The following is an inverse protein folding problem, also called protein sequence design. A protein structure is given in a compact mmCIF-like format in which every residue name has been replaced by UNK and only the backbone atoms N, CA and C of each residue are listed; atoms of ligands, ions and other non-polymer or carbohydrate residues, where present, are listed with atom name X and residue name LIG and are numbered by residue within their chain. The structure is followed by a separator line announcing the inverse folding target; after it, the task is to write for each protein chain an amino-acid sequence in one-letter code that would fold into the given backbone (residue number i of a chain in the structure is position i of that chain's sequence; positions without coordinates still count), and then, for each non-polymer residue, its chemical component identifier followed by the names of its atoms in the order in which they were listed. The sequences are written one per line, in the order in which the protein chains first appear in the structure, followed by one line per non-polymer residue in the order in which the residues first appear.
data_IF_988950314151
#
_entry.id   IF_988950314151
#
_cell.length_a   1.000
_cell.length_b   1.000
_cell.length_c   1.000
_cell.angle_alpha   90.00
_cell.angle_beta   90.00
_cell.angle_gamma   90.00
#
_symmetry.space_group_name_H-M   'P 1'
#
loop_
_entity.id
_entity.type
_entity.pdbx_description
1 polymer ?
#
# COMPACT_ATOMS: atom_id res chain seq x y z
N UNK A 1 -6.08 -22.24 40.78
CA UNK A 1 -5.99 -20.84 40.00
C UNK A 1 -4.70 -21.33 39.06
N UNK A 2 -5.38 -21.72 38.08
CA UNK A 2 -3.97 -21.87 36.61
C UNK A 2 -4.21 -20.35 36.22
N UNK A 3 -2.88 -19.32 36.20
CA UNK A 3 -2.44 -18.41 35.88
C UNK A 3 -1.97 -19.02 34.13
N UNK A 4 -3.56 -18.20 33.60
CA UNK A 4 -3.08 -18.49 31.94
C UNK A 4 -2.22 -17.71 31.47
N UNK A 5 -0.87 -17.71 30.99
CA UNK A 5 -0.23 -17.10 30.51
C UNK A 5 -0.49 -16.53 29.25
N UNK A 6 -0.85 -15.35 28.91
CA UNK A 6 -1.56 -14.91 27.65
C UNK A 6 -0.55 -14.29 26.51
N UNK A 7 0.55 -15.49 26.24
CA UNK A 7 1.58 -14.89 24.67
C UNK A 7 1.26 -13.46 24.33
N UNK A 8 1.29 -12.77 24.18
CA UNK A 8 1.53 -11.46 23.42
C UNK A 8 3.09 -11.93 22.30
N UNK A 9 1.70 -12.28 21.40
CA UNK A 9 3.07 -11.99 20.10
C UNK A 9 3.54 -10.81 19.60
N UNK A 10 4.46 -10.42 19.81
CA UNK A 10 4.83 -9.29 19.17
C UNK A 10 5.30 -9.51 17.32
N UNK A 11 4.40 -8.55 17.16
CA UNK A 11 3.96 -8.16 16.27
C UNK A 11 5.37 -7.90 15.31
N UNK A 12 6.28 -8.54 14.36
CA UNK A 12 7.70 -8.04 13.48
C UNK A 12 7.35 -7.17 12.79
N UNK A 13 8.29 -5.72 13.12
CA UNK A 13 8.13 -4.78 12.66
C UNK A 13 8.37 -4.60 11.24
N UNK A 14 9.07 -6.09 10.71
CA UNK A 14 9.14 -6.55 9.27
C UNK A 14 8.05 -7.21 8.83
N UNK A 15 7.50 -7.66 9.53
CA UNK A 15 5.92 -8.05 8.95
C UNK A 15 5.00 -7.53 8.04
N UNK A 16 5.24 -6.88 6.71
CA UNK A 16 4.39 -5.52 6.45
C UNK A 16 4.04 -6.51 5.06
N UNK A 17 3.58 -7.75 5.12
CA UNK A 17 3.00 -8.32 4.22
C UNK A 17 1.67 -8.19 4.26
N UNK A 18 0.88 -8.45 2.78
CA UNK A 18 -0.62 -8.39 2.76
C UNK A 18 -0.90 -7.97 1.88
N UNK A 19 -2.75 -6.83 1.78
CA UNK A 19 -3.34 -5.91 0.74
C UNK A 19 -3.01 -4.59 1.79
N UNK A 20 -3.11 -3.45 1.12
CA UNK A 20 -2.84 -1.87 2.11
C UNK A 20 -3.47 -0.91 0.96
N UNK A 21 -4.33 -0.37 1.51
CA UNK A 21 -5.30 0.71 1.12
C UNK A 21 -4.06 1.74 1.43
N UNK A 22 -3.46 2.62 0.02
CA UNK A 22 -2.89 4.22 0.37
C UNK A 22 -3.79 4.94 0.87
N UNK A 23 -3.32 5.94 1.07
CA UNK A 23 -3.66 7.07 1.71
C UNK A 23 -4.76 7.54 1.39
N UNK A 24 -5.29 7.88 0.13
CA UNK A 24 -6.02 8.49 -0.49
C UNK A 24 -7.38 7.60 -0.23
N UNK A 25 -6.95 6.05 -0.28
CA UNK A 25 -8.13 5.29 -0.55
C UNK A 25 -8.82 4.98 -2.13
N UNK A 26 -8.04 5.22 -2.86
CA UNK A 26 -8.48 5.04 -4.48
C UNK A 26 -7.20 3.90 -4.71
N UNK A 27 -6.50 3.31 -4.35
CA UNK A 27 -5.90 2.35 -4.88
C UNK A 27 -5.46 1.29 -3.52
N UNK A 28 -5.34 -0.25 -3.87
CA UNK A 28 -4.85 -1.39 -2.83
C UNK A 28 -3.97 -1.72 -3.45
N UNK A 29 -2.43 -2.21 -2.88
CA UNK A 29 -1.37 -2.41 -3.11
C UNK A 29 -1.19 -3.77 -1.84
N UNK A 30 -0.63 -5.18 -3.02
CA UNK A 30 -0.33 -6.24 -1.69
C UNK A 30 0.97 -6.00 -1.65
N UNK A 31 1.67 -6.39 -1.06
CA UNK A 31 2.88 -6.30 -0.45
C UNK A 31 3.59 -8.09 -0.11
N UNK A 32 4.40 -7.93 -0.65
CA UNK A 32 4.83 -9.61 -0.40
C UNK A 32 6.70 -9.59 -0.69
N UNK A 33 6.75 -10.44 0.42
CA UNK A 33 8.78 -10.31 0.55
C UNK A 33 8.94 -11.10 -0.83
N UNK A 34 10.23 -10.91 -1.25
CA UNK A 34 10.65 -11.62 -2.84
C UNK A 34 10.87 -12.79 -2.13
N UNK A 35 11.08 -13.66 -3.30
CA UNK A 35 11.21 -14.87 -3.09
C UNK A 35 12.56 -15.31 -2.11
N UNK A 36 13.38 -14.73 -2.31
CA UNK A 36 14.63 -14.67 -0.97
C UNK A 36 14.67 -14.01 -0.29
N UNK A 37 13.51 -13.68 0.57
CA UNK A 37 13.09 -13.07 1.40
C UNK A 37 14.27 -11.74 1.92
N UNK A 38 15.17 -11.23 0.72
CA UNK A 38 15.83 -10.14 1.30
C UNK A 38 14.95 -8.28 1.10
N UNK A 39 14.29 -8.46 0.62
CA UNK A 39 13.44 -7.66 0.11
C UNK A 39 11.84 -7.53 -0.04
N UNK A 40 11.21 -6.58 -0.24
CA UNK A 40 9.55 -6.28 -0.48
C UNK A 40 9.68 -6.23 -1.44
N UNK A 41 8.49 -6.31 -2.46
CA UNK A 41 7.94 -5.60 -3.78
C UNK A 41 6.03 -5.31 -3.01
N UNK A 42 6.20 -4.52 -3.17
CA UNK A 42 4.40 -4.31 -3.58
C UNK A 42 3.82 -3.48 -5.07
N UNK A 43 2.96 -4.31 -5.51
CA UNK A 43 2.37 -4.17 -6.80
C UNK A 43 0.70 -3.78 -6.28
N UNK A 44 0.28 -2.79 -7.34
CA UNK A 44 -1.17 -2.57 -7.45
C UNK A 44 -1.85 -3.63 -7.96
N UNK A 45 -2.62 -4.02 -7.22
CA UNK A 45 -4.06 -5.12 -7.38
C UNK A 45 -5.34 -4.91 -7.95
N UNK A 46 -5.83 -3.17 -7.27
CA UNK A 46 -6.95 -2.05 -7.47
C UNK A 46 -6.65 -0.86 -7.59
N UNK A 47 -7.41 -0.20 -8.60
CA UNK A 47 -7.21 0.93 -8.37
C UNK A 47 -8.44 1.83 -8.86
N UNK A 48 -9.28 3.02 -8.47
CA UNK A 48 -9.92 3.75 -8.96
C UNK A 48 -9.51 4.95 -8.95
N UNK A 49 -9.78 5.31 -10.41
CA UNK A 49 -9.04 6.75 -11.06
C UNK A 49 -10.09 7.30 -11.16
N UNK A 50 -11.42 7.58 -10.40
CA UNK A 50 -12.11 8.78 -10.00
C UNK A 50 -11.53 9.77 -9.08
N UNK A 51 -11.40 10.76 -9.17
CA UNK A 51 -10.68 12.06 -9.24
C UNK A 51 -9.98 12.26 -7.40
N UNK A 52 -8.82 12.53 -6.84
CA UNK A 52 -8.65 12.76 -5.80
C UNK A 52 -9.01 13.62 -4.64
N UNK A 53 -9.91 13.94 -4.47
CA UNK A 53 -10.62 15.07 -3.84
C UNK A 53 -9.44 15.83 -2.74
N UNK A 54 -8.08 15.03 -2.52
CA UNK A 54 -7.18 15.88 -1.89
C UNK A 54 -6.17 16.29 -3.00
N UNK A 55 -6.17 15.94 -4.27
CA UNK A 55 -5.34 16.79 -5.25
C UNK A 55 -4.88 18.20 -4.99
N UNK A 56 -4.02 18.56 -3.95
CA UNK A 56 -3.74 19.79 -4.93
C UNK A 56 -3.08 20.35 -5.85
N UNK A 57 -3.61 21.44 -6.24
CA UNK A 57 -3.99 21.87 -7.62
C UNK A 57 -1.88 21.79 -8.60
N UNK A 58 -1.25 21.66 -7.96
CA UNK A 58 0.61 22.29 -7.67
C UNK A 58 0.80 20.90 -8.26
N UNK A 59 0.42 19.91 -8.66
CA UNK A 59 0.73 18.54 -9.11
C UNK A 59 0.90 18.39 -10.39
N UNK A 60 1.72 18.59 -11.64
CA UNK A 60 1.08 18.17 -12.30
C UNK A 60 0.99 16.58 -12.83
N UNK A 61 -0.10 16.77 -12.97
CA UNK A 61 -0.51 14.98 -12.84
C UNK A 61 0.27 14.24 -14.23
N UNK A 62 1.07 13.01 -13.68
CA UNK A 62 1.24 12.57 -15.31
C UNK A 62 -0.05 12.13 -16.08
N UNK A 63 0.29 12.40 -17.48
CA UNK A 63 -0.63 11.89 -18.48
C UNK A 63 -0.55 9.96 -18.32
N UNK A 64 -0.53 9.42 -17.17
CA UNK A 64 -0.89 7.93 -17.22
C UNK A 64 -2.52 7.82 -17.84
N UNK A 65 -2.91 8.46 -18.80
CA UNK A 65 -3.94 7.85 -19.53
C UNK A 65 -4.47 6.87 -19.46
N UNK A 66 -5.52 5.84 -18.52
CA UNK A 66 -6.22 5.04 -18.94
C UNK A 66 -6.04 4.03 -19.32
N UNK A 67 -4.76 3.46 -18.89
CA UNK A 67 -4.03 1.82 -18.62
C UNK A 67 -4.76 1.83 -17.40
N UNK A 68 -4.74 0.53 -17.36
CA UNK A 68 -5.30 -0.35 -15.42
C UNK A 68 -3.48 0.11 -15.42
N UNK A 69 -4.28 0.65 -14.26
CA UNK A 69 -2.61 1.04 -12.98
C UNK A 69 -2.29 -0.66 -12.26
N UNK A 70 -3.42 -1.42 -12.56
CA UNK A 70 -3.25 -3.23 -11.60
C UNK A 70 -1.89 -3.60 -11.95
N UNK A 71 -0.87 -4.51 -11.39
CA UNK A 71 0.29 -5.13 -11.85
C UNK A 71 1.28 -4.22 -11.59
N UNK A 72 1.12 -2.62 -11.99
CA UNK A 72 2.23 -1.65 -11.40
C UNK A 72 2.95 -2.22 -10.45
N UNK A 73 4.31 -2.43 -9.99
CA UNK A 73 5.15 -2.52 -9.02
C UNK A 73 5.54 -0.88 -8.70
N UNK A 74 5.50 -0.60 -7.53
CA UNK A 74 5.24 0.42 -6.86
C UNK A 74 6.32 0.76 -5.53
N UNK A 75 6.87 -0.29 -5.22
CA UNK A 75 7.16 -0.44 -4.01
C UNK A 75 8.47 -1.55 -4.05
N UNK A 76 10.04 -1.14 -4.15
CA UNK A 76 11.10 -1.84 -4.96
C UNK A 76 12.32 -1.61 -3.65
N UNK A 77 13.02 -2.68 -3.89
CA UNK A 77 14.75 -2.79 -3.58
C UNK A 77 14.66 -1.82 -2.09
N UNK A 78 13.66 -2.26 -1.19
CA UNK A 78 13.92 -2.14 0.36
C UNK A 78 14.78 -3.27 0.83
N UNK A 79 15.75 -2.46 1.95
CA UNK A 79 16.27 -3.66 2.89
C UNK A 79 15.51 -3.40 4.00
N UNK A 80 15.82 -4.64 5.07
CA UNK A 80 16.03 -4.73 6.00
C UNK A 80 16.52 -3.71 7.00
N UNK A 81 15.83 -3.07 7.49
CA UNK A 81 16.28 -1.99 8.55
C UNK A 81 16.00 -2.25 10.01
N UNK A 82 16.06 -1.48 11.36
CA UNK A 82 15.69 -1.52 12.29
C UNK A 82 14.36 -1.96 12.98
N UNK A 83 13.49 -0.64 12.23
CA UNK A 83 12.13 -1.07 12.69
C UNK A 83 11.45 -0.85 11.47
N UNK A 84 11.74 -1.74 10.04
CA UNK A 84 10.77 -1.83 8.90
C UNK A 84 12.00 -2.24 7.67
N UNK A 85 11.43 -2.03 6.71
CA UNK A 85 11.96 -1.37 5.31
C UNK A 85 12.72 -0.38 5.12
N UNK A 86 13.34 -0.21 4.44
CA UNK A 86 14.59 1.08 4.31
C UNK A 86 15.18 0.67 3.37
N UNK A 87 15.69 2.45 2.83
CA UNK A 87 16.31 2.54 1.33
C UNK A 87 16.35 2.04 0.22
N UNK A 88 14.30 1.57 -0.01
CA UNK A 88 13.85 1.04 -1.14
C UNK A 88 13.26 2.98 -1.66
N UNK A 89 12.63 2.26 -2.59
CA UNK A 89 12.03 3.80 -3.71
C UNK A 89 9.97 3.06 -3.87
N UNK A 90 9.64 4.51 -4.03
CA UNK A 90 7.99 4.51 -4.26
C UNK A 90 7.82 4.85 -5.43
N UNK A 91 6.98 4.49 -6.22
CA UNK A 91 6.86 5.22 -7.69
C UNK A 91 5.21 5.71 -7.80
N UNK A 92 5.46 7.13 -7.15
CA UNK A 92 4.30 7.39 -7.06
C UNK A 92 3.10 7.89 -8.52
N UNK A 93 2.11 6.80 -9.01
CA UNK A 93 1.22 6.87 -9.88
C UNK A 93 0.75 7.69 -10.53
N UNK A 94 0.53 9.11 -9.77
CA UNK A 94 -0.17 10.27 -10.25
C UNK A 94 1.28 11.53 -11.18
N UNK A 95 2.32 11.19 -10.38
CA UNK A 95 3.35 11.92 -11.15
C UNK A 95 4.50 11.32 -11.86
N UNK A 96 4.32 9.78 -11.94
CA UNK A 96 5.01 8.96 -12.73
C UNK A 96 6.38 9.25 -12.21
N UNK A 97 6.70 9.59 -10.97
CA UNK A 97 7.98 9.49 -10.49
C UNK A 97 8.32 8.53 -9.47
N UNK A 98 9.66 8.26 -8.88
CA UNK A 98 9.96 7.54 -7.95
C UNK A 98 11.05 8.27 -6.53
N UNK A 99 10.60 7.85 -5.95
CA UNK A 99 10.88 8.71 -4.43
C UNK A 99 11.84 7.79 -3.67
N UNK A 100 12.67 8.17 -2.56
CA UNK A 100 13.43 7.12 -2.00
C UNK A 100 12.27 7.08 -0.97
N UNK A 101 11.90 5.55 -0.64
CA UNK A 101 11.24 4.92 0.53
C UNK A 101 11.55 4.03 1.59
N UNK A 102 10.61 4.13 2.84
CA UNK A 102 11.13 3.81 4.00
C UNK A 102 9.24 2.88 4.36
N UNK A 103 9.58 1.12 5.01
CA UNK A 103 8.00 1.10 4.97
C UNK A 103 8.22 0.55 6.60
N UNK A 104 7.61 0.83 7.51
CA UNK A 104 7.51 0.37 9.06
C UNK A 104 6.08 0.04 9.14
N UNK A 105 5.54 -0.95 10.14
CA UNK A 105 4.40 -1.33 10.95
C UNK A 105 3.95 -0.20 12.14
N UNK A 106 3.20 0.25 12.03
CA UNK A 106 2.84 1.26 12.97
C UNK A 106 1.86 0.25 14.16
N UNK A 107 1.13 -0.68 13.74
CA UNK A 107 0.58 -1.92 14.41
C UNK A 107 -0.35 -2.70 13.44
N UNK A 108 -0.91 -3.68 13.77
CA UNK A 108 -1.63 -4.59 13.77
C UNK A 108 -2.09 -4.41 11.84
N UNK A 109 -2.83 -3.48 11.80
CA UNK A 109 -3.48 -3.08 10.20
C UNK A 109 -2.90 -1.76 10.14
N UNK A 110 -2.27 -1.11 9.80
CA UNK A 110 -1.55 0.52 9.22
C UNK A 110 0.27 0.42 9.31
N UNK A 111 0.40 0.76 8.15
CA UNK A 111 2.13 0.82 7.61
C UNK A 111 2.14 2.21 7.53
N UNK A 112 3.49 2.86 8.28
CA UNK A 112 3.64 3.80 8.18
C UNK A 112 4.68 3.65 6.72
N UNK A 113 4.03 4.22 5.44
CA UNK A 113 4.86 4.21 4.24
C UNK A 113 5.64 5.47 4.10
N UNK A 114 6.69 6.21 3.62
CA UNK A 114 7.53 6.99 3.68
C UNK A 114 7.93 7.55 2.60
N UNK A 115 8.07 8.73 1.84
CA UNK A 115 8.41 8.87 0.56
C UNK A 115 9.23 10.28 0.94
N UNK A 116 10.20 10.07 0.42
CA UNK A 116 11.52 11.10 0.44
C UNK A 116 11.74 11.78 -0.70
N UNK A 117 11.85 13.08 -1.02
CA UNK A 117 12.76 14.06 -2.00
C UNK A 117 13.50 14.48 -1.53
N UNK A 118 14.90 14.61 -1.39
CA UNK A 118 16.33 14.81 -0.76
C UNK A 118 15.84 14.98 0.45
N UNK A 119 16.55 15.83 1.04
CA UNK A 119 16.16 15.61 2.58
C UNK A 119 14.44 16.03 3.18
N UNK A 120 13.48 16.28 2.38
CA UNK A 120 12.05 16.44 2.64
C UNK A 120 11.53 14.88 2.56
N UNK A 121 11.24 14.47 3.64
CA UNK A 121 10.75 13.26 3.81
C UNK A 121 8.89 13.42 4.52
N UNK A 122 7.43 12.74 3.85
CA UNK A 122 6.51 12.77 4.03
C UNK A 122 6.10 11.42 4.10
N UNK A 123 5.54 10.91 5.37
CA UNK A 123 5.12 9.85 5.72
C UNK A 123 3.65 9.86 5.42
N UNK A 124 3.00 8.30 5.28
CA UNK A 124 1.37 8.44 4.85
C UNK A 124 1.15 7.18 5.37
N UNK A 125 -0.16 6.80 6.64
CA UNK A 125 -0.66 5.94 6.54
C UNK A 125 -1.60 4.98 5.70
N UNK A 126 -0.88 4.07 5.72
CA UNK A 126 -1.84 3.09 4.38
C UNK A 126 -2.66 2.07 6.03
N UNK A 127 -3.77 1.45 5.36
CA UNK A 127 -4.41 0.90 5.85
C UNK A 127 -5.04 -0.52 5.93
N UNK A 128 -4.95 -1.53 6.32
CA UNK A 128 -5.24 -2.85 5.86
C UNK A 128 -6.46 -3.41 5.54
N UNK A 129 -6.40 -3.96 3.81
CA UNK A 129 -7.65 -4.24 3.37
C UNK A 129 -8.23 -5.35 4.57
N UNK A 130 -9.38 -5.20 4.67
CA UNK A 130 -10.13 -5.81 5.53
C UNK A 130 -10.82 -7.28 4.68
N UNK A 131 -10.99 -8.73 4.79
CA UNK A 131 -11.55 -9.64 4.18
C UNK A 131 -13.02 -8.96 3.71
N UNK A 132 -13.11 -8.41 4.29
CA UNK A 132 -15.47 -7.72 4.35
C UNK A 132 -14.73 -6.97 2.97
N UNK A 133 -13.71 -5.90 3.09
CA UNK A 133 -13.82 -5.19 1.82
C UNK A 133 -13.22 -5.87 0.74
N UNK A 134 -12.44 -6.79 0.49
CA UNK A 134 -12.47 -7.91 -0.35
C UNK A 134 -13.38 -8.24 -0.94
N UNK A 135 -14.39 -9.17 -0.45
CA UNK A 135 -15.49 -9.81 -0.41
C UNK A 135 -16.49 -8.54 -1.33
N UNK A 136 -17.02 -7.44 -0.79
CA UNK A 136 -17.67 -6.60 -1.01
C UNK A 136 -16.94 -6.22 -3.02
N UNK A 137 -16.24 -5.66 -2.80
CA UNK A 137 -14.98 -5.61 -3.99
C UNK A 137 -15.23 -6.62 -5.17
N UNK A 138 -15.24 -8.44 -4.50
CA UNK A 138 -15.25 -9.08 -5.33
C UNK A 138 -16.32 -9.44 -6.01
N UNK A 139 -17.97 -9.04 -5.31
CA UNK A 139 -19.38 -9.18 -5.51
C UNK A 139 -19.75 -7.97 -6.50
N UNK A 140 -19.00 -6.63 -6.18
CA UNK A 140 -19.76 -5.43 -6.68
C UNK A 140 -19.32 -5.54 -8.50
N UNK A 141 -18.99 -6.25 -8.83
CA UNK A 141 -18.78 -6.05 -10.21
C UNK A 141 -19.61 -7.47 -11.06
N UNK A 142 -20.80 -7.90 -9.76
CA UNK A 142 -21.64 -8.78 -10.88
C UNK A 142 -23.10 -8.13 -10.57
N UNK A 143 -22.91 -6.94 -9.81
CA UNK A 143 -24.15 -6.29 -9.19
C UNK A 143 -24.95 -5.54 -10.34
N UNK A 144 -24.02 -5.25 -10.98
CA UNK A 144 -24.59 -4.04 -11.82
C UNK A 144 -24.68 -4.19 -13.35
N UNK A 145 -24.87 -5.43 -13.35
CA UNK A 145 -25.13 -5.96 -14.99
C UNK A 145 -26.60 -6.72 -14.68
N UNK A 146 -27.23 -6.59 -13.30
CA UNK A 146 -28.48 -6.93 -12.97
C UNK A 146 -29.79 -5.92 -12.76
N UNK A 147 -29.56 -4.84 -12.97
CA UNK A 147 -29.95 -3.52 -12.67
C UNK A 147 -31.18 -3.22 -14.27
N UNK A 148 -30.98 -4.05 -15.30
CA UNK A 148 -31.54 -3.14 -16.40
C UNK A 148 -32.35 -4.14 -17.33
N UNK A 149 -33.26 -5.27 -16.54
CA UNK A 149 -33.83 -5.56 -16.97
C UNK A 149 -35.33 -5.25 -17.03
#
# INVERSE_FOLDING_TARGET
MLLSLILLQAMSPHDVSGIWWTRSGNAQVEIVLTEDGTSIEGTVIWSDQTEDPGASDEVESADLSGEDLAGTVILEDHERGRQGWTSGTIYNLKNGKSYRSNVSRQDADTLAVEGCLGFFCRTQEWKRVTPDEIKRQAIAPSVLSVASE
#
